data_IF_437105540872
#
_entry.id   IF_437105540872
#
_cell.length_a   1.000
_cell.length_b   1.000
_cell.length_c   1.000
_cell.angle_alpha   90.00
_cell.angle_beta   90.00
_cell.angle_gamma   90.00
#
_symmetry.space_group_name_H-M   'P 1'
#
loop_
_entity.id
_entity.type
_entity.pdbx_description
1 polymer ?
#
# COMPACT_ATOMS: atom_id res chain seq x y z
N UNK A 1 -6.62 8.59 -6.44
CA UNK A 1 -5.31 8.40 -6.07
C UNK A 1 -4.35 7.51 -6.37
N UNK A 2 -3.15 7.92 -6.76
CA UNK A 2 -2.67 6.94 -7.59
C UNK A 2 -1.90 6.48 -6.72
N UNK A 3 -1.13 5.09 -6.53
CA UNK A 3 -0.12 4.25 -5.93
C UNK A 3 0.88 3.96 -7.29
N UNK A 4 2.00 3.83 -6.68
CA UNK A 4 3.03 2.84 -7.11
C UNK A 4 3.88 1.43 -6.43
N UNK A 5 4.08 1.01 -7.05
CA UNK A 5 4.65 -0.09 -6.83
C UNK A 5 6.18 0.35 -5.80
N UNK A 6 6.20 -0.19 -4.48
CA UNK A 6 7.28 0.20 -3.47
C UNK A 6 6.78 1.49 -2.85
N UNK A 7 5.44 1.75 -2.76
CA UNK A 7 4.74 3.10 -1.54
C UNK A 7 4.26 2.21 -0.92
N UNK A 8 4.40 2.76 0.22
CA UNK A 8 3.70 2.30 2.08
C UNK A 8 2.52 2.73 1.95
N UNK A 9 1.78 1.88 2.28
CA UNK A 9 0.28 1.83 2.32
C UNK A 9 -0.52 1.49 3.50
N UNK A 10 -1.70 1.83 4.05
CA UNK A 10 -1.99 1.29 5.48
C UNK A 10 -3.36 1.52 4.74
N UNK A 11 -4.43 0.37 4.78
CA UNK A 11 -6.12 0.59 4.71
C UNK A 11 -6.52 1.52 5.84
N UNK A 12 -7.93 2.51 5.19
CA UNK A 12 -8.71 3.29 6.13
C UNK A 12 -8.93 2.85 6.90
N UNK A 13 -9.48 1.42 7.36
CA UNK A 13 -9.90 1.19 8.28
C UNK A 13 -8.70 0.46 9.61
N UNK A 14 -7.73 0.79 9.22
CA UNK A 14 -6.73 0.99 10.18
C UNK A 14 -5.93 -0.73 9.69
N UNK A 15 -4.88 -0.86 10.14
CA UNK A 15 -4.41 -2.33 10.16
C UNK A 15 -2.89 -2.38 9.94
N UNK A 16 -2.08 -3.01 9.87
CA UNK A 16 -0.62 -3.41 8.94
C UNK A 16 -0.47 -2.40 7.87
N UNK A 17 1.37 -1.66 7.92
CA UNK A 17 1.53 -0.83 7.32
C UNK A 17 2.03 -1.94 6.13
N UNK A 18 1.50 -1.22 4.74
CA UNK A 18 1.54 -2.42 3.40
C UNK A 18 2.80 -1.84 2.14
N UNK A 19 3.14 -2.79 1.76
CA UNK A 19 4.07 -2.75 0.32
C UNK A 19 3.38 -2.81 -0.71
N UNK A 20 3.29 -1.49 -1.18
CA UNK A 20 2.35 -2.31 -3.39
C UNK A 20 3.18 -2.65 -3.69
N UNK A 21 2.69 -3.68 -4.27
CA UNK A 21 3.21 -4.37 -5.42
C UNK A 21 3.05 -4.91 -6.68
N UNK A 22 1.80 -4.34 -6.79
CA UNK A 22 1.09 -4.45 -8.19
C UNK A 22 -0.20 -3.39 -7.91
N UNK A 23 -0.27 -3.19 -9.60
CA UNK A 23 -1.91 -2.25 -9.93
C UNK A 23 -2.19 -3.03 -11.08
N UNK A 24 -3.83 -3.17 -10.69
CA UNK A 24 -4.39 -3.74 -12.07
C UNK A 24 -6.02 -3.36 -12.33
N UNK A 25 -6.81 -2.72 -12.72
CA UNK A 25 -8.34 -2.37 -12.99
C UNK A 25 -8.57 -1.70 -11.48
N UNK A 26 -8.02 -0.96 -10.90
CA UNK A 26 -8.53 -0.14 -9.90
C UNK A 26 -8.20 -0.70 -8.58
N UNK A 27 -7.36 -2.24 -8.63
CA UNK A 27 -7.14 -3.24 -7.66
C UNK A 27 -5.61 -2.88 -7.49
N UNK A 28 -5.15 -2.55 -5.88
CA UNK A 28 -3.42 -2.70 -5.53
C UNK A 28 -3.09 -3.45 -5.10
N UNK A 29 -2.67 -4.33 -5.37
CA UNK A 29 -2.15 -5.59 -4.51
C UNK A 29 -0.92 -5.39 -3.33
N UNK A 30 -0.85 -5.27 -2.31
CA UNK A 30 -0.16 -5.56 -0.86
C UNK A 30 0.43 -6.47 -0.54
N UNK A 31 1.41 -6.50 0.09
CA UNK A 31 2.25 -7.22 0.63
C UNK A 31 2.70 -6.47 2.54
N UNK A 32 2.71 -7.38 3.43
CA UNK A 32 3.02 -6.85 4.62
C UNK A 32 3.80 -8.49 5.36
N UNK A 33 4.85 -7.99 6.27
CA UNK A 33 4.99 -9.19 7.26
C UNK A 33 3.99 -8.99 8.53
N UNK A 34 3.45 -10.32 9.09
CA UNK A 34 2.86 -10.65 10.33
C UNK A 34 3.09 -10.72 11.17
N UNK A 35 4.80 -11.47 11.23
CA UNK A 35 5.18 -11.83 12.51
C UNK A 35 5.85 -13.03 11.95
N UNK A 36 5.04 -13.56 11.34
CA UNK A 36 4.92 -15.38 10.74
C UNK A 36 5.38 -15.70 9.57
N UNK A 37 5.06 -14.58 8.68
CA UNK A 37 5.35 -14.83 7.03
C UNK A 37 4.76 -13.32 6.21
N UNK A 38 4.89 -13.08 5.13
CA UNK A 38 4.60 -12.64 4.21
C UNK A 38 3.15 -12.80 3.90
N UNK A 39 2.34 -11.75 4.14
CA UNK A 39 0.89 -11.97 3.75
C UNK A 39 0.68 -11.03 2.37
N UNK A 40 -0.29 -11.36 1.27
CA UNK A 40 -0.48 -10.89 0.20
C UNK A 40 -1.98 -10.64 -0.09
N UNK A 41 -2.46 -9.69 -0.09
CA UNK A 41 -4.07 -9.13 0.03
C UNK A 41 -4.40 -8.28 -1.65
N UNK A 42 -5.06 -7.81 -1.65
CA UNK A 42 -5.74 -6.91 -3.12
C UNK A 42 -6.75 -6.09 -2.19
N UNK A 43 -6.33 -4.46 -2.45
CA UNK A 43 -7.77 -3.99 -2.03
C UNK A 43 -8.24 -2.89 -3.34
N UNK A 44 -9.08 -2.63 -3.12
CA UNK A 44 -9.90 -1.37 -4.02
C UNK A 44 -8.73 0.38 -3.90
N UNK A 45 -8.42 0.90 -4.62
CA UNK A 45 -7.46 2.02 -4.64
C UNK A 45 -8.16 2.80 -3.45
N UNK A 46 -9.56 2.93 -3.64
CA UNK A 46 -10.19 3.83 -2.69
C UNK A 46 -10.08 3.75 -1.20
N UNK A 47 -9.67 2.32 -0.44
CA UNK A 47 -9.66 1.45 0.62
C UNK A 47 -8.47 2.04 0.66
N UNK A 48 -7.32 2.32 0.16
CA UNK A 48 -5.89 2.94 0.65
C UNK A 48 -5.53 4.31 1.02
N UNK A 49 -4.99 4.38 1.93
CA UNK A 49 -4.18 5.53 2.24
C UNK A 49 -2.74 5.49 2.17
N UNK A 50 -1.59 6.48 1.81
CA UNK A 50 -0.21 6.43 1.42
C UNK A 50 -0.04 6.55 2.59
N UNK A 51 1.03 5.68 3.42
CA UNK A 51 2.05 5.91 4.46
C UNK A 51 3.03 6.88 4.29
N UNK A 52 3.27 7.03 5.81
CA UNK A 52 4.24 8.34 5.91
C UNK A 52 5.79 8.47 5.00
N UNK A 53 6.02 7.57 4.03
CA UNK A 53 6.71 7.47 2.90
C UNK A 53 6.62 8.52 1.52
N UNK A 54 5.27 9.12 2.04
CA UNK A 54 5.31 9.81 0.69
C UNK A 54 5.44 11.25 0.85
N UNK A 55 5.97 11.82 2.04
CA UNK A 55 6.45 13.00 1.73
C UNK A 55 7.85 12.99 1.18
N UNK A 56 8.50 12.25 1.31
CA UNK A 56 9.45 11.81 0.58
C UNK A 56 9.97 12.66 -0.69
N UNK A 57 8.85 12.14 -2.00
CA UNK A 57 8.81 12.24 -3.27
C UNK A 57 8.19 13.57 -3.55
N UNK A 58 7.89 14.91 -2.97
CA UNK A 58 7.66 15.53 -3.37
C UNK A 58 8.98 16.98 -3.40
N UNK A 59 9.70 16.55 -2.98
CA UNK A 59 11.05 17.28 -2.59
C UNK A 59 12.19 17.26 -3.97
N UNK A 60 11.97 16.78 -4.88
CA UNK A 60 13.21 17.34 -6.28
C UNK A 60 13.05 18.36 -7.10
#
# INVERSE_FOLDING_TARGET
MVFFVSEEVIAKEGGPRMIVTGYSSGMVECRWYDGFGVKREAFHENELMPGDGRRLREDV
#
